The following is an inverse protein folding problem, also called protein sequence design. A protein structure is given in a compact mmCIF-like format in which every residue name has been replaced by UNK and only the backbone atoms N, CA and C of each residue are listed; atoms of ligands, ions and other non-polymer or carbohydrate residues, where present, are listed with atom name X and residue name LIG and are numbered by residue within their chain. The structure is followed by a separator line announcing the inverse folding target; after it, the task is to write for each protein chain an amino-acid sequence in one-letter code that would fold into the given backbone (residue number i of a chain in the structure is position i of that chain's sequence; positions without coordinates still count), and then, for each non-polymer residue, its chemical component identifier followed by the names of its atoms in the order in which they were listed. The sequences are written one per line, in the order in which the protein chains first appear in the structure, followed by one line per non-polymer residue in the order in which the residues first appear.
data_IF_938710660027
#
_entry.id   IF_938710660027
#
_cell.length_a   1.000
_cell.length_b   1.000
_cell.length_c   1.000
_cell.angle_alpha   90.00
_cell.angle_beta   90.00
_cell.angle_gamma   90.00
#
_symmetry.space_group_name_H-M   'P 1'
#
loop_
_entity.id
_entity.type
_entity.pdbx_description
1 polymer ?
#
# COMPACT_ATOMS: atom_id res chain seq x y z
N UNK A 1 -3.56 24.93 1.47
CA UNK A 1 -3.68 24.84 0.24
C UNK A 1 -5.29 24.72 -0.20
N UNK A 2 -5.62 26.17 -1.09
CA UNK A 2 -7.18 25.97 -1.20
C UNK A 2 -7.73 25.07 -2.32
N UNK A 3 -8.64 24.28 -2.45
CA UNK A 3 -8.98 23.11 -3.20
C UNK A 3 -9.44 24.11 -4.52
N UNK A 4 -9.01 23.17 -5.83
CA UNK A 4 -9.36 23.83 -6.69
C UNK A 4 -11.29 23.57 -7.15
N UNK A 5 -11.56 25.04 -7.52
CA UNK A 5 -13.23 24.93 -7.80
C UNK A 5 -13.94 24.14 -8.20
N UNK A 6 -13.94 23.44 -9.03
CA UNK A 6 -14.13 22.04 -9.58
C UNK A 6 -14.79 21.44 -8.24
N UNK A 7 -13.86 21.10 -6.87
CA UNK A 7 -13.89 20.26 -6.31
C UNK A 7 -14.79 21.06 -4.97
N UNK A 8 -14.50 21.91 -5.14
CA UNK A 8 -15.16 22.66 -3.66
C UNK A 8 -16.75 22.30 -3.84
N UNK A 9 -17.45 22.29 -4.55
CA UNK A 9 -18.67 22.32 -4.72
C UNK A 9 -19.46 20.69 -5.24
N UNK A 10 -18.77 19.61 -5.25
CA UNK A 10 -18.83 18.16 -5.59
C UNK A 10 -19.35 18.05 -6.78
N UNK A 11 -18.80 19.26 -7.85
CA UNK A 11 -19.21 18.81 -8.99
C UNK A 11 -18.33 18.44 -9.92
N UNK A 12 -17.27 17.59 -9.28
CA UNK A 12 -16.28 16.85 -9.80
C UNK A 12 -15.80 15.72 -8.49
N UNK A 13 -15.55 14.28 -8.37
CA UNK A 13 -14.75 13.51 -7.71
C UNK A 13 -13.51 12.96 -8.17
N UNK A 14 -12.45 12.98 -7.63
CA UNK A 14 -11.39 11.95 -7.34
C UNK A 14 -11.98 10.56 -7.76
N UNK A 15 -10.82 10.26 -8.30
CA UNK A 15 -10.97 8.81 -8.41
C UNK A 15 -9.93 8.12 -7.47
N UNK A 16 -10.25 7.18 -6.56
CA UNK A 16 -9.47 6.89 -5.33
C UNK A 16 -8.77 5.29 -6.09
N UNK A 17 -7.38 5.42 -6.17
CA UNK A 17 -6.41 4.13 -6.72
C UNK A 17 -5.14 4.20 -5.19
N UNK A 18 -5.84 2.60 -5.25
CA UNK A 18 -4.72 2.19 -3.78
C UNK A 18 -4.03 1.62 -4.76
N UNK A 19 -2.27 1.58 -4.35
CA UNK A 19 -1.55 0.98 -5.41
C UNK A 19 -0.29 0.56 -4.54
N UNK A 20 -0.44 -0.97 -4.27
CA UNK A 20 0.57 -1.61 -3.45
C UNK A 20 1.90 -2.01 -4.42
N UNK A 21 2.95 -2.01 -4.04
CA UNK A 21 4.37 -2.33 -4.65
C UNK A 21 4.85 -3.68 -4.33
N UNK A 22 5.80 -4.44 -5.66
CA UNK A 22 6.22 -5.66 -5.05
C UNK A 22 6.82 -5.86 -4.35
N UNK A 23 7.16 -7.13 -3.96
CA UNK A 23 8.74 -7.67 -3.10
C UNK A 23 9.72 -7.25 -3.45
N UNK A 24 10.76 -6.68 -2.79
CA UNK A 24 11.43 -6.02 -2.27
C UNK A 24 11.72 -4.70 -3.04
N UNK A 25 10.48 -3.54 -3.43
CA UNK A 25 10.54 -2.33 -3.83
C UNK A 25 10.19 -1.53 -2.71
N UNK A 26 9.94 -0.66 -3.11
CA UNK A 26 9.11 0.69 -2.35
C UNK A 26 8.41 1.26 -3.51
N UNK A 27 7.25 1.70 -2.80
CA UNK A 27 6.23 2.83 -2.93
C UNK A 27 6.68 4.03 -3.90
N UNK A 28 7.93 4.17 -3.67
CA UNK A 28 8.50 5.42 -4.64
C UNK A 28 8.95 5.40 -6.08
N UNK A 29 9.79 3.56 -5.96
CA UNK A 29 9.85 3.19 -7.23
C UNK A 29 8.62 3.20 -8.24
N UNK A 30 7.01 3.57 -8.11
CA UNK A 30 6.28 3.53 -9.03
C UNK A 30 6.00 5.06 -9.38
N UNK A 31 6.63 5.79 -9.00
CA UNK A 31 6.10 7.37 -8.79
C UNK A 31 5.84 7.82 -10.20
N UNK A 32 6.25 7.01 -11.26
CA UNK A 32 6.34 7.84 -12.66
C UNK A 32 4.48 7.31 -12.94
N UNK A 33 4.38 5.93 -12.29
CA UNK A 33 2.86 5.47 -12.70
C UNK A 33 2.09 6.08 -12.04
N UNK A 34 2.22 6.23 -10.45
CA UNK A 34 1.51 7.27 -9.96
C UNK A 34 1.05 8.64 -10.22
N UNK A 35 2.23 9.17 -10.45
CA UNK A 35 2.24 10.45 -11.11
C UNK A 35 1.01 10.76 -12.10
N UNK A 36 1.66 9.57 -13.25
CA UNK A 36 0.85 9.31 -14.35
C UNK A 36 -0.52 9.57 -14.35
N UNK A 37 -1.13 8.30 -13.44
CA UNK A 37 -2.60 8.22 -12.95
C UNK A 37 -3.06 9.99 -12.20
N UNK A 38 -2.54 10.16 -11.29
CA UNK A 38 -2.60 11.58 -11.08
C UNK A 38 -3.34 12.50 -11.86
N UNK A 39 -2.26 12.37 -13.24
CA UNK A 39 -2.72 13.40 -14.41
C UNK A 39 -4.04 13.67 -15.17
N UNK A 40 -4.93 12.06 -14.52
CA UNK A 40 -5.95 11.75 -15.15
C UNK A 40 -7.21 12.26 -14.44
N UNK A 41 -6.80 12.79 -12.90
CA UNK A 41 -8.08 13.11 -12.18
C UNK A 41 -7.85 11.92 -11.38
N UNK A 42 -7.00 10.96 -11.13
CA UNK A 42 -7.14 10.28 -10.16
C UNK A 42 -6.69 10.88 -8.50
N UNK A 43 -6.72 10.15 -7.64
CA UNK A 43 -5.89 10.48 -6.01
C UNK A 43 -5.32 8.98 -6.06
N UNK A 44 -3.70 8.81 -5.49
CA UNK A 44 -3.11 7.67 -5.51
C UNK A 44 -2.95 7.58 -3.88
N UNK A 45 -2.73 6.60 -3.41
CA UNK A 45 -2.80 6.07 -2.55
C UNK A 45 -1.56 5.14 -2.22
N UNK A 46 -0.34 5.12 -2.40
CA UNK A 46 0.92 4.46 -2.73
C UNK A 46 1.09 3.47 -1.18
N UNK A 47 1.36 2.83 -1.16
CA UNK A 47 1.37 1.82 0.56
C UNK A 47 2.48 1.63 0.55
N UNK A 48 3.15 1.82 1.78
CA UNK A 48 4.39 0.88 2.00
C UNK A 48 3.85 -0.09 3.22
N UNK A 49 3.93 -1.30 3.18
CA UNK A 49 3.40 -2.55 4.26
C UNK A 49 4.65 -2.58 5.06
N UNK A 50 4.45 -3.27 6.17
CA UNK A 50 5.06 -3.09 7.12
C UNK A 50 5.69 -4.90 7.15
N UNK A 51 5.21 -5.68 6.81
CA UNK A 51 5.93 -7.22 6.88
C UNK A 51 6.97 -7.48 6.39
N UNK A 52 7.87 -6.82 6.00
CA UNK A 52 9.18 -7.07 5.19
C UNK A 52 9.78 -7.00 3.83
N UNK A 53 8.63 -6.94 3.20
CA UNK A 53 8.62 -7.56 1.84
C UNK A 53 9.02 -6.30 1.25
N UNK A 54 8.56 -4.92 1.73
CA UNK A 54 9.29 -3.66 0.86
C UNK A 54 10.81 -3.46 1.27
N UNK A 55 11.84 -3.29 0.20
CA UNK A 55 13.00 -2.49 0.28
C UNK A 55 12.88 -1.33 1.73
N UNK A 56 12.54 -0.88 2.17
CA UNK A 56 12.26 0.25 2.86
C UNK A 56 10.90 0.41 3.54
N UNK A 57 10.30 0.54 5.11
CA UNK A 57 9.00 1.31 5.39
C UNK A 57 9.83 1.48 6.79
N UNK A 58 8.80 2.28 7.42
CA UNK A 58 8.74 2.39 9.08
C UNK A 58 7.71 2.19 9.50
N UNK A 59 7.90 1.19 10.59
CA UNK A 59 6.38 0.97 11.48
C UNK A 59 6.75 2.47 12.76
N UNK A 60 5.38 3.05 12.84
CA UNK A 60 4.93 4.13 13.32
C UNK A 60 4.24 3.76 14.50
N UNK A 61 3.92 2.43 14.73
CA UNK A 61 2.88 2.13 15.99
C UNK A 61 4.08 1.60 17.14
N UNK A 62 5.52 1.97 17.07
CA UNK A 62 6.58 2.08 18.10
C UNK A 62 7.03 3.16 18.34
N UNK A 63 7.63 3.33 19.42
CA UNK A 63 8.13 5.01 19.62
C UNK A 63 9.66 4.07 20.39
N UNK A 64 11.17 4.21 19.77
CA UNK A 64 11.19 5.22 18.45
C UNK A 64 10.37 4.02 17.54
N UNK A 65 9.80 5.06 16.28
CA UNK A 65 9.58 4.37 14.79
C UNK A 65 10.49 3.62 14.20
N UNK A 66 10.41 1.97 14.45
CA UNK A 66 11.21 1.35 13.62
C UNK A 66 11.04 1.17 12.16
N UNK A 67 12.45 1.24 11.95
CA UNK A 67 12.86 1.21 10.38
C UNK A 67 12.99 -0.15 10.71
N UNK A 68 11.81 -0.72 9.31
CA UNK A 68 12.18 -1.96 8.70
C UNK A 68 12.78 -2.08 6.85
N UNK A 69 13.81 -2.86 6.71
CA UNK A 69 14.54 -2.75 5.47
C UNK A 69 14.16 -4.26 4.81
N UNK A 70 14.35 -4.54 3.74
CA UNK A 70 14.07 -5.75 3.33
C UNK A 70 15.18 -6.68 3.79
N UNK A 71 15.01 -7.45 4.46
CA UNK A 71 16.24 -8.53 4.39
C UNK A 71 15.69 -9.59 3.56
N UNK A 72 16.66 -10.04 2.51
CA UNK A 72 16.94 -11.21 1.69
C UNK A 72 16.73 -11.90 2.45
N UNK A 73 15.58 -13.02 3.08
CA UNK A 73 15.33 -14.24 3.86
C UNK A 73 16.64 -14.76 3.76
N UNK A 74 17.86 -14.07 4.59
CA UNK A 74 18.77 -14.68 5.25
C UNK A 74 19.08 -16.28 4.65
N UNK A 75 19.27 -17.09 3.97
CA UNK A 75 19.17 -18.17 3.76
C UNK A 75 19.44 -19.17 4.38
N UNK A 76 20.08 -19.09 5.60
CA UNK A 76 20.43 -20.02 6.85
C UNK A 76 19.70 -19.83 7.95
N UNK A 77 18.44 -19.00 7.97
CA UNK A 77 17.67 -18.89 9.16
C UNK A 77 16.15 -18.30 9.26
N UNK A 78 15.83 -18.45 7.71
CA UNK A 78 14.24 -18.28 7.77
C UNK A 78 13.90 -17.06 8.65
N UNK A 79 14.42 -16.22 9.27
CA UNK A 79 14.21 -15.24 9.87
C UNK A 79 13.92 -13.74 9.50
N UNK A 80 12.59 -13.48 9.74
CA UNK A 80 12.38 -12.13 9.21
C UNK A 80 13.06 -10.49 9.77
N UNK A 81 13.33 -9.49 10.00
CA UNK A 81 13.90 -8.72 10.81
C UNK A 81 12.41 -8.47 12.13
N UNK A 82 11.50 -9.62 12.24
CA UNK A 82 10.50 -9.03 13.34
C UNK A 82 10.67 -10.37 13.83
N UNK A 83 11.96 -11.11 13.62
CA UNK A 83 11.86 -12.91 14.72
C UNK A 83 11.32 -13.59 14.31
N UNK A 84 10.14 -13.73 13.26
CA UNK A 84 9.35 -13.88 12.94
C UNK A 84 9.85 -15.29 11.63
N UNK A 85 10.29 -16.65 11.98
CA UNK A 85 10.47 -17.74 11.15
C UNK A 85 9.22 -18.28 10.85
N UNK A 86 10.05 -18.69 9.54
CA UNK A 86 9.19 -19.41 8.41
C UNK A 86 9.89 -20.39 7.56
N UNK A 87 9.16 -21.60 7.80
CA UNK A 87 9.51 -22.94 6.78
C UNK A 87 10.48 -22.70 5.87
N UNK A 88 9.73 -22.33 5.17
CA UNK A 88 10.60 -21.38 3.66
C UNK A 88 9.78 -19.78 2.87
N UNK A 89 10.14 -20.28 1.27
CA UNK A 89 9.79 -19.07 1.04
C UNK A 89 7.97 -18.74 0.98
N UNK A 90 7.58 -19.77 0.59
CA UNK A 90 6.08 -19.92 0.03
C UNK A 90 4.88 -19.69 1.34
N UNK A 91 5.83 -20.10 2.62
CA UNK A 91 5.40 -19.77 3.63
C UNK A 91 4.81 -18.29 3.77
N UNK A 92 6.28 -17.50 3.89
CA UNK A 92 6.26 -16.32 4.02
C UNK A 92 5.78 -15.44 2.86
N UNK A 93 5.61 -16.15 1.90
CA UNK A 93 4.58 -15.53 0.45
C UNK A 93 3.14 -15.35 1.07
N UNK A 94 3.12 -16.55 1.77
CA UNK A 94 1.46 -16.31 1.99
C UNK A 94 1.10 -15.62 2.89
N UNK A 95 1.89 -15.53 3.93
CA UNK A 95 1.59 -14.58 5.31
C UNK A 95 1.91 -13.34 4.98
N UNK A 96 2.46 -13.18 3.72
CA UNK A 96 2.66 -11.46 3.47
C UNK A 96 1.51 -11.10 2.62
N UNK A 97 1.16 -11.69 1.61
CA UNK A 97 0.13 -11.32 1.11
C UNK A 97 -1.37 -11.37 1.91
N UNK A 98 -1.58 -11.88 3.08
CA UNK A 98 -2.72 -11.64 4.00
C UNK A 98 -2.18 -10.66 5.21
N UNK A 99 -0.81 -10.17 5.49
CA UNK A 99 -0.82 -9.16 5.97
C UNK A 99 -0.70 -7.88 4.94
N UNK A 100 -0.74 -8.04 4.06
CA UNK A 100 -0.67 -6.66 2.98
C UNK A 100 -2.26 -6.23 2.51
N UNK A 101 -3.00 -7.45 2.72
CA UNK A 101 -4.25 -7.31 2.33
C UNK A 101 -4.99 -6.78 3.51
N UNK A 102 -4.61 -6.85 5.15
CA UNK A 102 -4.85 -6.03 6.18
C UNK A 102 -4.98 -4.73 6.21
N UNK A 103 -3.31 -4.28 5.85
CA UNK A 103 -3.10 -2.86 5.95
C UNK A 103 -3.54 -2.47 4.55
N UNK A 104 -4.00 -3.02 3.97
CA UNK A 104 -5.18 -2.03 2.49
C UNK A 104 -6.53 -2.19 3.21
N UNK A 105 -6.92 -3.02 4.38
CA UNK A 105 -8.40 -2.84 4.60
C UNK A 105 -8.35 -1.66 5.72
N UNK A 106 -7.34 -1.67 6.93
CA UNK A 106 -6.99 -0.40 7.29
C UNK A 106 -6.84 0.85 6.75
N UNK A 107 -6.19 0.79 5.60
CA UNK A 107 -6.19 2.09 4.76
C UNK A 107 -7.22 2.74 4.49
N UNK A 108 -8.21 1.46 3.65
CA UNK A 108 -9.53 1.89 3.11
C UNK A 108 -10.54 2.42 4.42
N UNK A 109 -10.85 1.94 5.53
CA UNK A 109 -11.34 2.64 6.58
C UNK A 109 -10.60 3.91 6.82
N UNK A 110 -9.22 4.04 6.93
CA UNK A 110 -8.70 5.13 7.10
C UNK A 110 -9.35 6.76 5.91
N UNK A 111 -9.20 5.84 4.44
CA UNK A 111 -9.83 7.02 3.43
C UNK A 111 -11.11 7.53 4.00
N UNK A 112 -12.00 6.48 4.33
CA UNK A 112 -13.67 6.90 4.08
C UNK A 112 -13.75 7.85 5.68
N UNK A 113 -12.56 7.50 6.76
CA UNK A 113 -12.91 8.81 7.85
C UNK A 113 -12.18 10.00 7.02
N UNK A 114 -11.42 9.90 6.73
CA UNK A 114 -10.76 11.21 6.84
C UNK A 114 -11.49 12.60 5.99
N UNK A 115 -11.15 13.78 6.14
CA UNK A 115 -11.96 14.76 5.52
C UNK A 115 -12.15 15.03 4.42
N UNK A 116 -10.88 14.53 3.74
CA UNK A 116 -11.08 14.92 2.11
C UNK A 116 -11.87 13.57 1.43
N UNK A 117 -12.32 12.39 2.05
CA UNK A 117 -13.02 11.51 1.47
C UNK A 117 -14.22 12.20 0.98
N UNK A 118 -15.34 13.17 1.33
CA UNK A 118 -16.25 13.68 0.37
C UNK A 118 -15.40 14.12 -0.86
N UNK A 119 -14.48 14.26 -1.35
CA UNK A 119 -14.38 14.67 -2.56
C UNK A 119 -13.67 13.26 -3.41
N UNK A 120 -14.03 12.41 -2.87
CA UNK A 120 -13.44 10.98 -3.41
C UNK A 120 -14.97 10.31 -4.14
N UNK A 121 -14.54 9.60 -5.27
CA UNK A 121 -15.78 8.82 -6.16
C UNK A 121 -15.47 7.19 -5.60
N UNK A 122 -15.77 6.91 -3.69
CA UNK A 122 -15.30 5.38 -3.52
C UNK A 122 -15.77 4.49 -4.56
N UNK A 123 -16.75 4.65 -5.33
CA UNK A 123 -17.99 3.54 -5.77
C UNK A 123 -16.61 3.17 -7.14
N UNK A 124 -15.85 4.25 -7.40
CA UNK A 124 -14.95 4.06 -8.27
C UNK A 124 -13.94 3.69 -8.04
N UNK A 125 -13.20 2.97 -6.57
CA UNK A 125 -12.14 2.59 -5.94
C UNK A 125 -11.64 1.53 -6.79
N UNK A 126 -10.65 2.03 -7.22
CA UNK A 126 -9.75 0.65 -8.16
C UNK A 126 -8.09 0.59 -7.43
N UNK A 127 -8.24 -0.89 -7.39
CA UNK A 127 -6.65 -1.29 -6.69
C UNK A 127 -6.27 -1.72 -7.89
N UNK A 128 -4.63 -1.89 -7.67
CA UNK A 128 -3.72 -2.38 -8.31
C UNK A 128 -2.06 -2.14 -7.60
N UNK A 129 -1.75 -3.54 -8.51
CA UNK A 129 0.07 -3.53 -8.04
C UNK A 129 1.00 -4.38 -8.83
N UNK A 130 2.01 -4.34 -8.39
CA UNK A 130 3.31 -4.90 -9.41
C UNK A 130 3.91 -6.38 -8.15
N UNK A 131 3.58 -7.38 -9.33
CA UNK A 131 4.13 -8.61 -9.27
C UNK A 131 3.24 -9.05 -7.46
N UNK A 132 3.92 -9.32 -6.20
CA UNK A 132 3.28 -9.27 -5.28
C UNK A 132 2.34 -8.64 -4.90
N UNK A 133 1.96 -7.43 -5.01
CA UNK A 133 1.47 -6.15 -5.09
C UNK A 133 0.17 -6.74 -5.82
N UNK A 134 -0.06 -6.73 -6.97
CA UNK A 134 -0.74 -7.77 -7.65
C UNK A 134 -1.67 -8.98 -7.41
N UNK A 135 -1.14 -9.82 -6.97
CA UNK A 135 -1.63 -11.19 -6.20
C UNK A 135 -2.40 -10.15 -5.28
N UNK A 136 -1.62 -9.31 -4.28
CA UNK A 136 -2.43 -8.47 -3.32
C UNK A 136 -3.69 -7.84 -3.91
N UNK A 137 -3.80 -6.78 -4.44
CA UNK A 137 -4.94 -6.04 -5.65
C UNK A 137 -5.99 -7.55 -5.62
N UNK A 138 -5.59 -8.43 -6.73
CA UNK A 138 -6.54 -9.74 -6.46
C UNK A 138 -7.41 -10.27 -5.37
N UNK A 139 -6.70 -10.34 -4.41
CA UNK A 139 -7.11 -11.10 -3.06
C UNK A 139 -7.93 -9.90 -2.32
N UNK A 140 -7.76 -8.67 -2.51
CA UNK A 140 -8.32 -7.72 -2.20
C UNK A 140 -9.64 -7.28 -2.75
N UNK A 141 -9.74 -8.43 -3.92
CA UNK A 141 -11.38 -8.23 -4.58
C UNK A 141 -11.96 -9.22 -4.78
N UNK A 142 -11.53 -10.22 -3.76
CA UNK A 142 -12.62 -11.22 -3.58
C UNK A 142 -13.61 -10.96 -1.99
#
# INVERSE_FOLDING_TARGET
SELHKDFKNGGKKLTPVIFSPGWGSSKNMYATNTRYLASYGCIVFAISHTEGSNEFTCDYNQDPPKKLTYNHLDAKTNTDDHGRKYKDREEFFSISVDQRVKDIETLYEYILECDFAQYLDIQKLVMYGHSLGGITAIECSR
#
